data_IF_210225595088
#
_entry.id   IF_210225595088
#
_cell.length_a   1.000
_cell.length_b   1.000
_cell.length_c   1.000
_cell.angle_alpha   90.00
_cell.angle_beta   90.00
_cell.angle_gamma   90.00
#
_symmetry.space_group_name_H-M   'P 1'
#
loop_
_entity.id
_entity.type
_entity.pdbx_description
1 polymer ?
#
# COMPACT_ATOMS: atom_id res chain seq x y z
N UNK A 1 72.77 -8.83 -5.31
CA UNK A 1 71.57 -8.27 -4.93
C UNK A 1 70.38 -9.14 -4.72
N UNK A 2 70.32 -10.22 -3.44
CA UNK A 2 68.58 -10.72 -3.07
C UNK A 2 67.58 -10.14 -3.11
N UNK A 3 66.73 -10.15 -3.69
CA UNK A 3 65.39 -9.85 -3.36
C UNK A 3 64.39 -11.03 -2.49
N UNK A 4 64.16 -10.87 -1.58
CA UNK A 4 63.46 -11.27 -0.46
C UNK A 4 61.69 -11.11 -0.95
N UNK A 5 61.15 -12.19 -1.34
CA UNK A 5 59.95 -12.45 -1.51
C UNK A 5 58.89 -12.42 -0.60
N UNK A 6 58.65 -11.45 0.54
CA UNK A 6 58.04 -11.81 1.71
C UNK A 6 56.33 -11.96 1.03
N UNK A 7 56.18 -13.34 0.95
CA UNK A 7 54.90 -14.56 0.79
C UNK A 7 53.62 -13.60 2.23
N UNK A 8 52.81 -12.52 2.05
CA UNK A 8 51.79 -13.07 3.37
C UNK A 8 50.78 -13.92 2.77
N UNK A 9 50.70 -14.88 3.47
CA UNK A 9 49.60 -15.69 3.73
C UNK A 9 48.43 -15.47 4.63
N UNK A 10 47.42 -14.89 3.33
CA UNK A 10 46.00 -14.05 3.63
C UNK A 10 45.27 -15.67 4.56
N UNK A 11 45.64 -15.64 5.80
CA UNK A 11 44.85 -16.90 6.73
C UNK A 11 42.77 -16.43 5.76
N UNK A 12 42.24 -16.96 5.88
CA UNK A 12 41.33 -17.02 5.25
C UNK A 12 40.38 -17.56 6.63
N UNK A 13 39.94 -17.47 7.81
CA UNK A 13 39.33 -17.82 8.91
C UNK A 13 37.70 -17.93 8.23
N UNK A 14 37.51 -19.12 7.66
CA UNK A 14 36.15 -19.71 7.47
C UNK A 14 35.57 -19.70 9.01
N UNK A 15 35.18 -18.40 9.17
CA UNK A 15 34.26 -18.42 10.30
C UNK A 15 33.31 -19.09 10.34
N UNK A 16 33.09 -20.39 10.98
CA UNK A 16 31.60 -21.24 11.60
C UNK A 16 30.86 -20.13 11.90
N UNK A 17 30.03 -19.56 11.03
CA UNK A 17 28.74 -18.88 11.48
C UNK A 17 28.03 -19.56 12.65
N UNK A 18 28.56 -19.90 13.80
CA UNK A 18 27.44 -20.40 14.33
C UNK A 18 26.36 -19.45 15.12
N UNK A 19 25.12 -20.17 14.87
CA UNK A 19 23.46 -19.53 14.64
C UNK A 19 23.74 -18.54 16.29
N UNK A 20 23.31 -17.75 16.08
CA UNK A 20 23.31 -16.53 17.39
C UNK A 20 22.42 -17.19 18.37
N UNK A 21 22.64 -17.21 19.19
CA UNK A 21 21.77 -18.12 20.61
C UNK A 21 21.04 -16.87 21.43
N UNK A 22 19.68 -16.86 20.32
CA UNK A 22 18.52 -16.23 21.05
C UNK A 22 17.61 -16.72 21.89
N UNK A 23 18.58 -17.68 22.79
CA UNK A 23 17.25 -18.55 24.15
C UNK A 23 17.08 -17.58 25.13
N UNK A 24 17.82 -16.56 25.37
CA UNK A 24 17.64 -15.26 26.75
C UNK A 24 16.29 -14.15 25.52
N UNK A 25 16.45 -13.97 24.58
CA UNK A 25 15.28 -12.89 23.61
C UNK A 25 14.24 -13.37 23.25
N UNK A 26 14.48 -15.17 22.95
CA UNK A 26 13.01 -16.15 23.14
C UNK A 26 12.09 -16.61 24.18
N UNK A 27 12.96 -16.45 25.32
CA UNK A 27 12.45 -16.63 26.88
C UNK A 27 11.75 -14.98 27.17
N UNK A 28 12.13 -13.95 26.87
CA UNK A 28 12.06 -12.61 27.10
C UNK A 28 10.44 -12.49 26.66
N UNK A 29 10.66 -13.00 25.22
CA UNK A 29 9.20 -12.86 24.13
C UNK A 29 8.01 -13.51 25.12
N UNK A 30 8.41 -14.95 25.57
CA UNK A 30 7.41 -15.44 26.37
C UNK A 30 6.29 -14.68 27.70
N UNK A 31 7.05 -13.85 28.09
CA UNK A 31 6.46 -13.07 29.59
C UNK A 31 5.54 -11.55 28.75
N UNK A 32 5.33 -11.64 27.51
CA UNK A 32 4.58 -10.57 26.98
C UNK A 32 3.18 -10.70 27.99
N UNK A 33 2.74 -9.31 28.81
CA UNK A 33 1.47 -9.87 29.41
C UNK A 33 0.13 -9.55 28.73
N UNK A 34 -0.43 -10.32 28.35
CA UNK A 34 -2.07 -10.11 27.63
C UNK A 34 -2.68 -9.26 28.07
N UNK A 35 -2.80 -8.47 28.54
CA UNK A 35 -3.51 -6.58 28.71
C UNK A 35 -2.76 -5.58 27.67
N UNK A 36 -1.38 -6.15 27.25
CA UNK A 36 -1.45 -5.45 26.03
C UNK A 36 -2.20 -5.41 24.74
N UNK A 37 -2.77 -4.32 24.30
CA UNK A 37 -3.56 -4.31 23.25
C UNK A 37 -3.06 -3.62 21.89
N UNK A 38 -2.17 -3.09 21.67
CA UNK A 38 -1.55 -2.64 20.86
C UNK A 38 -0.39 -2.76 20.33
N UNK A 39 -0.38 -2.88 18.82
CA UNK A 39 1.46 -3.36 18.11
C UNK A 39 1.86 -2.39 19.26
N UNK A 40 2.05 -1.28 19.39
CA UNK A 40 3.33 -0.08 20.46
C UNK A 40 3.35 -0.65 21.70
N UNK A 41 2.31 -0.83 22.55
CA UNK A 41 3.09 -1.35 23.58
C UNK A 41 3.57 -2.59 23.80
N UNK A 42 3.09 -3.69 22.94
CA UNK A 42 3.82 -5.12 22.60
C UNK A 42 5.26 -4.95 22.30
N UNK A 43 5.72 -4.27 21.03
CA UNK A 43 7.06 -3.95 20.79
C UNK A 43 7.88 -3.29 21.19
N UNK A 44 7.04 -1.68 22.55
CA UNK A 44 8.12 -1.16 23.28
C UNK A 44 8.23 -2.26 24.87
N UNK A 45 7.46 -3.26 25.25
CA UNK A 45 7.60 -4.18 26.19
C UNK A 45 9.05 -5.19 25.60
N UNK A 46 8.58 -5.69 24.35
CA UNK A 46 9.08 -6.99 23.73
C UNK A 46 10.84 -6.30 23.78
N UNK A 47 10.86 -5.17 23.65
CA UNK A 47 11.82 -4.16 23.11
C UNK A 47 13.07 -3.85 23.94
N UNK A 48 12.54 -3.32 25.52
CA UNK A 48 12.96 -2.47 26.22
C UNK A 48 14.23 -3.08 26.32
N UNK A 49 14.36 -4.04 26.66
CA UNK A 49 16.31 -3.86 27.00
C UNK A 49 16.78 -4.71 26.05
N UNK A 50 16.66 -4.71 24.81
CA UNK A 50 17.59 -4.97 23.37
C UNK A 50 18.10 -3.89 22.88
N UNK A 51 19.39 -3.90 22.72
CA UNK A 51 19.84 -2.99 21.46
C UNK A 51 20.22 -2.92 20.45
N UNK A 52 20.39 -4.36 19.69
CA UNK A 52 20.71 -4.43 17.98
C UNK A 52 19.18 -4.66 17.50
N UNK A 53 19.22 -3.94 16.20
CA UNK A 53 18.07 -4.44 15.48
C UNK A 53 17.50 -5.44 15.41
N UNK A 54 18.47 -6.55 15.18
CA UNK A 54 18.39 -7.48 14.86
C UNK A 54 17.70 -8.58 16.24
N UNK A 55 17.75 -8.20 17.29
CA UNK A 55 18.00 -8.62 18.49
C UNK A 55 15.96 -8.50 18.50
N UNK A 56 16.03 -7.18 18.33
CA UNK A 56 14.70 -6.49 18.89
C UNK A 56 13.44 -7.04 17.37
N UNK A 57 14.20 -7.91 16.24
CA UNK A 57 13.10 -8.14 15.81
C UNK A 57 12.98 -9.68 16.16
N UNK A 58 13.65 -10.13 16.51
CA UNK A 58 13.84 -11.35 16.99
C UNK A 58 13.08 -11.79 18.04
N UNK A 59 12.60 -10.68 18.92
CA UNK A 59 11.74 -10.42 19.99
C UNK A 59 10.31 -10.94 19.46
N UNK A 60 10.00 -9.96 18.22
CA UNK A 60 8.98 -9.20 18.17
C UNK A 60 8.31 -10.86 16.92
N UNK A 61 9.55 -11.28 16.33
CA UNK A 61 9.51 -12.94 15.36
C UNK A 61 8.60 -13.77 16.30
N UNK A 62 9.01 -13.79 17.41
CA UNK A 62 9.62 -15.33 18.30
C UNK A 62 7.79 -14.83 18.94
N UNK A 63 7.42 -13.69 19.85
CA UNK A 63 6.80 -13.51 20.21
C UNK A 63 5.35 -13.61 19.30
N UNK A 64 4.98 -13.28 18.19
CA UNK A 64 4.43 -13.51 17.08
C UNK A 64 4.10 -14.88 16.55
N UNK A 65 4.75 -15.64 16.47
CA UNK A 65 5.08 -17.29 16.07
C UNK A 65 4.12 -17.76 17.10
N UNK A 66 4.08 -17.30 18.07
CA UNK A 66 3.79 -18.07 19.53
C UNK A 66 2.71 -17.71 19.90
N UNK A 67 2.34 -16.38 19.80
CA UNK A 67 1.15 -15.39 20.75
C UNK A 67 0.30 -15.69 19.31
N UNK A 68 0.15 -15.35 18.01
CA UNK A 68 -1.23 -15.39 17.26
C UNK A 68 -0.96 -16.67 16.46
N UNK A 69 -2.33 -17.27 16.16
CA UNK A 69 -2.62 -18.71 15.74
C UNK A 69 -3.37 -18.27 14.30
N UNK A 70 -2.71 -19.67 13.53
CA UNK A 70 -3.52 -19.09 12.20
C UNK A 70 -4.89 -19.16 12.22
N UNK A 71 -5.83 -18.55 11.23
CA UNK A 71 -6.79 -18.45 11.15
C UNK A 71 -7.52 -19.45 9.56
N UNK A 72 -7.32 -20.41 9.54
CA UNK A 72 -7.60 -21.61 8.62
C UNK A 72 -9.44 -21.48 8.12
N UNK A 73 -10.06 -20.84 9.00
CA UNK A 73 -11.38 -20.88 8.45
C UNK A 73 -11.53 -19.64 7.44
N UNK A 74 -10.80 -18.54 7.97
CA UNK A 74 -10.74 -17.64 6.94
C UNK A 74 -9.17 -17.38 5.80
N UNK A 75 -8.70 -18.55 5.92
CA UNK A 75 -7.09 -18.46 4.79
C UNK A 75 -7.44 -18.34 3.60
N UNK A 76 -9.12 -18.26 2.81
CA UNK A 76 -9.44 -17.78 1.03
C UNK A 76 -9.95 -16.59 1.47
N UNK A 77 -10.57 -15.99 2.58
CA UNK A 77 -11.22 -14.34 2.73
C UNK A 77 -10.80 -13.55 1.56
N UNK A 78 -11.47 -12.91 0.88
CA UNK A 78 -11.12 -11.60 0.18
C UNK A 78 -11.72 -10.48 0.63
N UNK A 79 -11.60 -10.69 2.34
CA UNK A 79 -11.89 -9.28 3.16
C UNK A 79 -10.82 -8.32 2.58
N UNK A 80 -11.45 -7.21 1.96
CA UNK A 80 -10.82 -5.89 1.48
C UNK A 80 -10.91 -5.01 3.00
N UNK A 81 -9.72 -4.29 3.57
CA UNK A 81 -9.59 -3.06 4.40
C UNK A 81 -9.68 -1.93 4.15
N UNK A 82 -10.19 -0.80 4.51
CA UNK A 82 -10.34 0.09 4.19
C UNK A 82 -8.80 1.19 5.08
N UNK A 83 -8.12 0.27 5.81
CA UNK A 83 -7.15 0.86 6.07
C UNK A 83 -6.26 -0.01 6.60
N UNK A 84 -4.93 0.06 6.42
CA UNK A 84 -3.89 -1.45 6.99
C UNK A 84 -4.53 -1.48 8.76
N UNK A 85 -4.07 -0.64 9.15
CA UNK A 85 -4.30 -0.71 10.62
C UNK A 85 -5.62 -1.82 11.37
N UNK A 86 -6.97 -2.21 10.01
CA UNK A 86 -7.42 -2.64 10.80
C UNK A 86 -7.31 -4.13 10.41
N UNK A 87 -6.05 -4.88 9.73
CA UNK A 87 -5.47 -5.73 10.09
C UNK A 87 -5.12 -5.99 11.27
N UNK A 88 -3.95 -4.95 11.94
CA UNK A 88 -3.31 -5.17 13.33
C UNK A 88 -4.55 -5.27 14.37
N UNK A 89 -5.50 -4.28 14.27
CA UNK A 89 -6.24 -4.55 15.26
C UNK A 89 -7.19 -5.88 15.31
N UNK A 90 -7.38 -6.62 14.53
CA UNK A 90 -8.40 -7.66 14.08
C UNK A 90 -7.41 -8.86 15.03
N UNK A 91 -6.26 -9.02 14.26
CA UNK A 91 -5.41 -10.17 14.32
C UNK A 91 -4.65 -9.82 16.41
N UNK A 92 -5.10 -8.20 16.80
CA UNK A 92 -4.69 -8.17 18.40
C UNK A 92 -5.78 -8.95 18.81
N UNK A 93 -6.82 -8.39 18.88
CA UNK A 93 -8.22 -8.60 19.08
C UNK A 93 -8.39 -10.16 19.53
N UNK A 94 -8.17 -10.79 18.27
CA UNK A 94 -8.47 -11.97 18.08
C UNK A 94 -7.21 -13.00 17.99
N UNK A 95 -5.90 -12.55 18.29
CA UNK A 95 -4.95 -13.62 18.27
C UNK A 95 -4.86 -14.24 17.25
N UNK A 96 -5.41 -14.38 16.16
CA UNK A 96 -6.01 -15.18 15.23
C UNK A 96 -5.63 -14.65 13.56
N UNK A 97 -4.93 -14.87 12.81
CA UNK A 97 -4.67 -14.12 11.78
C UNK A 97 -4.53 -14.94 10.36
N UNK A 98 -4.55 -14.50 9.07
CA UNK A 98 -4.11 -15.14 7.93
C UNK A 98 -2.82 -14.42 7.73
N UNK A 99 -1.94 -15.17 6.79
CA UNK A 99 -0.42 -14.32 6.58
C UNK A 99 -0.75 -12.32 6.30
N UNK A 100 -2.04 -11.85 5.98
CA UNK A 100 -1.52 -11.08 5.44
C UNK A 100 -1.99 -10.18 7.17
N UNK A 101 -2.59 -10.50 7.98
CA UNK A 101 -2.81 -10.06 9.27
C UNK A 101 -1.44 -9.89 9.91
N UNK A 102 -0.32 -11.01 9.82
CA UNK A 102 1.01 -11.53 10.57
C UNK A 102 1.73 -10.77 9.70
N UNK A 103 1.97 -10.00 8.32
CA UNK A 103 2.97 -9.20 8.03
C UNK A 103 2.78 -7.69 8.39
N UNK A 104 1.38 -7.73 8.13
CA UNK A 104 0.38 -6.00 9.08
C UNK A 104 1.37 -5.59 10.42
N UNK A 105 1.26 -6.89 11.07
CA UNK A 105 1.17 -6.83 12.76
C UNK A 105 2.53 -6.71 12.91
N UNK A 106 3.69 -7.41 12.29
CA UNK A 106 5.40 -7.79 12.00
C UNK A 106 5.56 -6.48 11.67
N UNK A 107 5.12 -5.60 10.28
CA UNK A 107 5.53 -4.36 9.47
C UNK A 107 5.25 -3.06 10.88
N UNK A 108 4.01 -2.99 11.79
CA UNK A 108 3.32 -2.10 12.49
C UNK A 108 4.42 -2.31 14.15
N UNK A 109 4.92 -3.29 14.37
CA UNK A 109 6.04 -3.27 15.18
C UNK A 109 7.33 -3.04 15.03
N UNK A 110 7.88 -3.03 13.77
CA UNK A 110 9.16 -2.70 13.41
C UNK A 110 8.99 -1.36 12.79
N UNK A 111 7.86 -0.81 12.88
CA UNK A 111 7.49 1.01 12.40
C UNK A 111 7.95 1.69 13.85
N UNK A 112 7.27 1.41 14.75
CA UNK A 112 7.34 1.32 16.54
C UNK A 112 9.16 1.16 16.78
N UNK A 113 9.75 0.35 16.58
CA UNK A 113 11.00 0.36 16.78
C UNK A 113 12.32 0.91 16.11
N UNK A 114 11.76 1.52 15.01
CA UNK A 114 12.71 1.89 13.87
C UNK A 114 13.48 1.00 13.16
N UNK A 115 12.94 -0.02 12.71
CA UNK A 115 13.45 -0.75 11.99
C UNK A 115 12.62 -1.14 10.63
N UNK A 116 13.22 -0.43 9.31
CA UNK A 116 13.12 -0.24 8.52
C UNK A 116 12.43 -1.51 7.66
N UNK A 117 11.10 -1.76 7.58
CA UNK A 117 10.60 -3.51 6.94
C UNK A 117 9.46 -2.94 6.24
N UNK A 118 8.75 -3.81 4.88
CA UNK A 118 8.56 -4.22 3.90
C UNK A 118 7.26 -5.48 4.42
N UNK A 119 6.21 -5.06 3.70
CA UNK A 119 5.28 -6.29 3.39
C UNK A 119 5.27 -6.36 2.44
N UNK A 120 5.07 -7.83 1.54
CA UNK A 120 5.36 -7.84 0.73
C UNK A 120 4.53 -9.43 0.16
N UNK A 121 4.18 -9.38 -1.21
CA UNK A 121 3.11 -10.11 -1.73
C UNK A 121 3.81 -11.10 -2.91
N UNK A 122 3.27 -12.63 -2.81
CA UNK A 122 3.66 -13.07 -3.58
C UNK A 122 2.64 -14.48 -3.93
N UNK A 123 3.51 -15.56 -4.20
CA UNK A 123 3.39 -17.53 -3.99
C UNK A 123 4.33 -18.03 -3.65
N UNK A 124 3.88 -18.91 -3.08
CA UNK A 124 5.02 -20.42 -2.81
C UNK A 124 5.01 -21.29 -3.27
N UNK A 125 6.11 -21.87 -3.32
CA UNK A 125 6.46 -23.28 -3.99
C UNK A 125 6.75 -24.20 -2.75
N UNK A 126 6.31 -25.51 -2.33
CA UNK A 126 6.49 -26.27 -1.88
C UNK A 126 6.37 -27.79 -2.16
N UNK A 127 7.20 -28.65 -2.33
CA UNK A 127 7.92 -29.80 -2.82
C UNK A 127 7.94 -29.74 -4.32
N UNK A 128 8.46 -29.23 -4.93
CA UNK A 128 8.62 -28.83 -6.22
C UNK A 128 6.57 -28.44 -7.08
N UNK A 129 6.18 -27.63 -6.06
CA UNK A 129 4.39 -27.38 -6.69
C UNK A 129 4.50 -25.96 -6.13
N UNK A 130 3.94 -25.26 -6.96
CA UNK A 130 3.61 -23.92 -6.57
C UNK A 130 1.61 -24.17 -5.75
N UNK A 131 1.84 -23.59 -4.55
CA UNK A 131 0.62 -23.14 -4.06
C UNK A 131 -0.38 -22.66 -4.58
N UNK A 132 -1.69 -22.60 -5.14
CA UNK A 132 -2.27 -21.36 -5.77
C UNK A 132 -3.03 -21.10 -4.51
N UNK A 133 -2.61 -20.23 -3.60
CA UNK A 133 -2.97 -19.33 -2.66
C UNK A 133 -1.51 -18.48 -2.86
N UNK A 134 -1.86 -17.27 -2.48
CA UNK A 134 -1.22 -15.94 -2.46
C UNK A 134 -0.89 -15.70 -1.24
N UNK A 135 0.60 -15.19 -0.93
CA UNK A 135 1.02 -15.28 0.48
C UNK A 135 1.67 -14.11 0.82
N UNK A 136 1.67 -13.37 1.98
CA UNK A 136 2.65 -12.49 2.40
C UNK A 136 3.13 -12.75 3.27
N UNK A 137 4.43 -12.05 3.51
CA UNK A 137 5.44 -12.19 4.10
C UNK A 137 6.28 -10.30 4.78
N UNK A 138 7.40 -10.25 5.45
CA UNK A 138 8.21 -9.65 5.27
C UNK A 138 9.33 -9.64 4.80
N UNK A 139 9.99 -8.17 4.66
CA UNK A 139 11.47 -8.16 4.54
C UNK A 139 11.87 -6.72 5.17
N UNK A 140 12.93 -6.79 6.20
CA UNK A 140 13.99 -5.72 7.01
C UNK A 140 14.88 -5.49 6.41
N UNK A 141 15.09 -3.97 6.65
CA UNK A 141 16.34 -3.55 6.34
C UNK A 141 17.52 -3.49 7.45
N UNK A 142 18.89 -3.90 7.67
CA UNK A 142 19.68 -4.02 8.47
C UNK A 142 20.75 -4.17 8.22
N UNK A 143 21.99 -2.96 8.96
CA UNK A 143 23.15 -3.14 9.23
C UNK A 143 23.15 -3.59 7.17
N UNK A 144 22.80 -2.56 6.18
CA UNK A 144 23.21 -2.03 4.84
C UNK A 144 22.58 -3.57 3.93
N UNK A 145 21.39 -4.58 4.43
CA UNK A 145 21.12 -5.45 3.96
C UNK A 145 19.86 -5.87 3.91
N UNK A 146 18.96 -6.52 2.90
CA UNK A 146 17.95 -7.31 2.65
C UNK A 146 17.69 -8.37 3.63
N UNK A 147 16.75 -8.73 4.50
CA UNK A 147 16.55 -10.34 5.00
C UNK A 147 14.97 -9.99 5.23
N UNK A 148 14.25 -11.24 4.67
CA UNK A 148 13.24 -11.71 5.00
C UNK A 148 12.92 -12.24 6.26
N UNK A 149 11.58 -12.43 6.20
CA UNK A 149 10.93 -12.85 7.61
C UNK A 149 9.72 -13.51 7.15
N UNK A 150 9.47 -14.69 7.79
CA UNK A 150 7.99 -15.07 7.53
C UNK A 150 7.53 -16.01 8.38
N UNK A 151 6.77 -15.11 9.41
CA UNK A 151 6.29 -15.07 10.78
C UNK A 151 4.99 -16.49 10.76
N UNK A 152 4.50 -16.22 9.20
CA UNK A 152 3.59 -17.33 9.36
C UNK A 152 3.84 -18.32 9.10
N UNK A 153 5.07 -18.74 8.66
CA UNK A 153 5.50 -20.13 8.15
C UNK A 153 6.14 -20.92 9.24
N UNK A 154 6.97 -19.51 10.14
CA UNK A 154 7.71 -19.51 11.48
C UNK A 154 6.35 -20.71 12.73
N UNK A 155 5.43 -19.63 12.81
CA UNK A 155 4.30 -20.29 13.53
C UNK A 155 3.68 -22.08 13.67
N UNK A 156 3.75 -22.25 12.45
CA UNK A 156 3.39 -23.32 11.91
C UNK A 156 2.80 -24.18 10.59
N UNK A 157 1.97 -24.56 10.84
CA UNK A 157 1.60 -25.49 9.01
C UNK A 157 -0.24 -25.68 9.42
N UNK A 158 -0.64 -26.17 8.22
CA UNK A 158 -2.18 -26.50 8.22
C UNK A 158 -2.30 -28.14 7.99
N UNK A 159 -2.97 -28.56 8.36
CA UNK A 159 -2.77 -30.17 8.39
C UNK A 159 -4.14 -30.85 8.66
N UNK A 160 -5.43 -31.33 7.79
CA UNK A 160 -6.59 -32.18 7.77
C UNK A 160 -7.48 -31.03 8.48
N UNK A 161 -7.46 -29.68 7.78
CA UNK A 161 -8.36 -28.56 7.71
C UNK A 161 -8.21 -27.82 9.51
N UNK A 162 -6.91 -28.04 10.24
CA UNK A 162 -6.57 -27.33 11.38
C UNK A 162 -5.50 -27.20 11.19
N UNK A 163 -4.73 -25.52 12.43
CA UNK A 163 -3.75 -25.17 12.55
C UNK A 163 -3.21 -26.23 13.48
N UNK A 164 -1.94 -26.69 13.38
CA UNK A 164 -0.99 -26.95 14.10
C UNK A 164 0.59 -26.35 14.27
N UNK A 165 0.21 -25.40 15.77
CA UNK A 165 1.97 -24.89 15.99
C UNK A 165 2.94 -25.77 16.01
N UNK A 166 3.80 -25.34 15.34
CA UNK A 166 5.05 -25.65 14.86
C UNK A 166 6.20 -24.66 14.95
N UNK A 167 6.55 -23.81 16.03
CA UNK A 167 7.93 -23.35 15.45
C UNK A 167 8.69 -23.54 14.56
N UNK A 168 9.11 -23.13 13.57
CA UNK A 168 10.33 -23.03 13.01
C UNK A 168 11.25 -22.23 12.46
N UNK A 169 12.91 -21.95 13.07
CA UNK A 169 13.65 -21.01 13.60
C UNK A 169 14.00 -20.44 11.97
N UNK A 170 14.24 -21.71 10.71
CA UNK A 170 14.46 -21.37 9.75
C UNK A 170 14.11 -20.17 8.70
N UNK A 171 12.71 -19.21 9.38
CA UNK A 171 12.16 -18.55 8.61
C UNK A 171 12.50 -16.84 9.21
N UNK A 172 13.35 -16.66 10.17
CA UNK A 172 13.79 -15.50 10.48
C UNK A 172 15.69 -15.23 9.61
N UNK A 173 15.34 -13.93 9.14
CA UNK A 173 16.73 -12.91 8.52
C UNK A 173 17.20 -14.48 7.49
N UNK A 174 16.27 -14.83 6.67
CA UNK A 174 16.99 -15.89 5.49
C UNK A 174 17.12 -14.26 4.20
N UNK A 175 18.47 -15.08 3.81
CA UNK A 175 18.83 -14.23 2.37
C UNK A 175 18.05 -14.16 1.54
N UNK A 176 17.71 -12.84 0.37
CA UNK A 176 17.53 -13.21 -0.45
C UNK A 176 17.36 -14.03 -1.54
N UNK A 177 19.09 -14.61 -1.72
CA UNK A 177 19.29 -15.70 -2.73
C UNK A 177 18.59 -16.95 -2.08
N UNK A 178 18.51 -17.20 -1.12
CA UNK A 178 17.91 -17.97 -0.08
C UNK A 178 16.63 -18.28 -0.39
N UNK A 179 15.75 -17.54 -0.12
CA UNK A 179 14.06 -16.64 0.17
C UNK A 179 13.50 -17.46 -1.10
N UNK A 180 14.34 -16.75 -2.46
CA UNK A 180 13.93 -17.35 -3.57
C UNK A 180 13.58 -18.46 -4.02
N UNK A 181 14.15 -19.53 -3.75
CA UNK A 181 14.10 -20.92 -3.61
C UNK A 181 12.31 -21.25 -3.33
N UNK A 182 12.13 -20.50 -2.56
CA UNK A 182 10.62 -21.28 -2.06
C UNK A 182 9.46 -19.91 -2.03
N UNK A 183 9.77 -18.73 -2.48
CA UNK A 183 9.04 -17.53 -1.98
C UNK A 183 9.01 -16.59 -3.13
N UNK A 184 8.35 -16.63 -4.22
CA UNK A 184 8.38 -15.65 -5.06
C UNK A 184 7.27 -14.41 -5.28
N UNK A 185 7.79 -13.30 -4.76
CA UNK A 185 7.14 -11.86 -5.09
C UNK A 185 6.29 -11.90 -6.19
N UNK A 186 5.20 -11.24 -6.15
CA UNK A 186 4.66 -10.33 -7.49
C UNK A 186 5.63 -9.21 -8.24
N UNK A 187 5.95 -8.84 -7.54
CA UNK A 187 6.88 -7.66 -7.86
C UNK A 187 8.40 -7.72 -7.97
N UNK A 188 9.06 -8.12 -8.93
CA UNK A 188 10.59 -8.12 -8.84
C UNK A 188 11.51 -7.54 -7.73
N UNK A 189 11.02 -6.30 -7.44
CA UNK A 189 11.93 -5.43 -7.05
C UNK A 189 11.62 -5.99 -5.87
N UNK A 190 11.03 -6.41 -5.33
CA UNK A 190 10.57 -7.38 -3.51
C UNK A 190 11.84 -8.47 -4.05
N UNK A 191 12.58 -8.65 -4.88
CA UNK A 191 13.60 -9.97 -4.92
C UNK A 191 15.01 -9.40 -4.18
N UNK A 192 15.08 -7.77 -3.78
CA UNK A 192 16.22 -7.47 -3.95
C UNK A 192 17.07 -8.05 -4.68
N UNK A 193 17.49 -8.00 -5.81
CA UNK A 193 18.36 -8.44 -6.77
C UNK A 193 18.54 -7.92 -7.93
N UNK A 194 19.39 -7.48 -8.66
CA UNK A 194 19.65 -6.65 -9.42
C UNK A 194 19.53 -7.68 -11.10
N UNK A 195 19.12 -8.86 -10.31
CA UNK A 195 18.94 -10.12 -11.67
C UNK A 195 17.69 -11.01 -11.28
N UNK A 196 16.63 -10.27 -11.12
CA UNK A 196 14.99 -11.09 -10.52
C UNK A 196 15.18 -12.35 -11.54
N UNK A 197 14.96 -13.48 -10.84
CA UNK A 197 14.06 -14.36 -11.31
C UNK A 197 12.66 -14.13 -12.18
N UNK A 198 12.51 -14.71 -13.21
CA UNK A 198 11.73 -14.77 -14.05
C UNK A 198 10.48 -15.32 -12.96
N UNK A 199 8.93 -15.24 -12.93
CA UNK A 199 7.86 -15.91 -12.59
C UNK A 199 8.28 -17.41 -13.23
N UNK A 200 8.15 -17.86 -14.51
CA UNK A 200 7.66 -18.70 -15.53
C UNK A 200 9.14 -20.19 -15.14
N UNK A 201 10.49 -19.15 -14.83
CA UNK A 201 11.57 -20.23 -14.16
C UNK A 201 11.28 -20.18 -12.92
N UNK A 202 10.72 -19.77 -11.25
CA UNK A 202 10.11 -20.35 -10.81
C UNK A 202 9.41 -20.94 -10.71
N UNK A 203 8.40 -20.81 -11.36
CA UNK A 203 7.33 -21.80 -11.62
C UNK A 203 7.45 -23.19 -11.89
N UNK A 204 8.54 -23.52 -13.13
CA UNK A 204 9.05 -24.63 -13.04
C UNK A 204 10.42 -24.94 -12.05
N UNK A 205 10.84 -24.61 -11.72
CA UNK A 205 11.98 -24.69 -10.68
C UNK A 205 13.26 -24.51 -11.11
N UNK A 206 13.37 -23.72 -12.63
CA UNK A 206 14.54 -23.26 -13.20
C UNK A 206 15.43 -22.55 -12.37
N UNK A 207 16.47 -22.20 -11.54
CA UNK A 207 17.05 -21.09 -10.96
C UNK A 207 18.48 -20.76 -11.44
N UNK A 208 18.63 -21.51 -13.03
CA UNK A 208 19.90 -20.94 -13.52
C UNK A 208 19.70 -19.26 -13.70
N UNK A 209 18.53 -19.24 -14.39
CA UNK A 209 18.67 -17.70 -15.03
C UNK A 209 18.95 -16.42 -13.51
N UNK A 210 19.07 -16.85 -12.57
CA UNK A 210 19.93 -16.20 -11.38
C UNK A 210 21.40 -15.72 -11.93
N UNK A 211 22.26 -16.47 -12.63
CA UNK A 211 23.30 -16.22 -13.14
C UNK A 211 23.38 -15.38 -14.17
N UNK A 212 21.84 -14.95 -14.67
CA UNK A 212 22.66 -14.12 -15.65
C UNK A 212 22.54 -12.17 -15.17
N UNK A 213 23.45 -11.46 -16.56
CA UNK A 213 23.55 -10.29 -16.55
C UNK A 213 21.84 -9.60 -16.85
N UNK A 214 21.61 -8.54 -15.68
CA UNK A 214 20.34 -7.77 -15.83
C UNK A 214 20.87 -6.40 -15.45
N UNK A 215 20.08 -5.69 -16.33
CA UNK A 215 20.01 -3.83 -16.35
C UNK A 215 18.91 -3.78 -14.97
N UNK A 216 18.47 -4.19 -14.40
CA UNK A 216 17.53 -4.07 -13.23
C UNK A 216 17.96 -3.27 -11.97
N UNK A 217 17.87 -2.17 -11.67
CA UNK A 217 18.41 -1.36 -10.78
C UNK A 217 16.80 -1.53 -9.42
N UNK A 218 16.93 -2.58 -8.19
CA UNK A 218 15.83 -2.35 -7.59
C UNK A 218 16.23 -1.82 -6.26
N UNK A 219 17.36 -1.49 -5.99
CA UNK A 219 17.60 -0.50 -4.57
C UNK A 219 17.01 1.21 -5.66
N UNK A 220 17.70 1.60 -6.75
CA UNK A 220 16.78 2.84 -7.53
C UNK A 220 15.40 2.71 -7.30
N UNK A 221 14.45 1.39 -7.76
CA UNK A 221 13.69 1.07 -7.47
C UNK A 221 12.54 1.39 -6.58
N UNK A 222 13.16 1.18 -5.44
CA UNK A 222 12.87 1.41 -3.94
C UNK A 222 12.75 2.79 -3.38
N UNK A 223 14.27 3.58 -3.52
CA UNK A 223 14.85 4.76 -3.05
C UNK A 223 13.60 4.99 -3.98
N UNK A 224 12.91 5.18 -4.92
CA UNK A 224 11.60 6.22 -5.67
C UNK A 224 10.80 6.27 -5.39
N UNK A 225 10.30 5.25 -4.06
CA UNK A 225 8.85 5.07 -3.56
C UNK A 225 8.79 5.58 -3.01
N UNK A 226 9.53 6.50 -1.82
CA UNK A 226 8.97 7.74 -1.02
C UNK A 226 8.67 8.79 -1.85
N UNK A 227 7.49 9.88 -1.24
CA UNK A 227 6.85 10.80 -2.07
C UNK A 227 5.87 10.42 -3.30
N UNK A 228 6.25 9.34 -3.86
CA UNK A 228 5.09 8.98 -4.96
C UNK A 228 3.95 8.96 -4.12
N UNK A 229 2.82 9.25 -4.91
CA UNK A 229 1.34 8.44 -4.75
C UNK A 229 1.20 7.45 -4.46
N UNK A 230 -0.54 6.64 -3.53
CA UNK A 230 -0.56 5.36 -3.52
C UNK A 230 -1.17 4.46 -5.48
N UNK A 231 -1.53 5.53 -5.96
CA UNK A 231 -1.67 5.71 -7.44
C UNK A 231 -0.64 5.59 -8.58
N UNK A 232 0.17 6.10 -8.27
CA UNK A 232 1.71 6.03 -8.80
C UNK A 232 2.77 4.63 -8.60
N UNK A 233 2.80 4.48 -6.97
CA UNK A 233 3.27 3.25 -6.27
C UNK A 233 2.44 1.86 -7.53
N UNK A 234 1.22 1.74 -7.28
CA UNK A 234 0.48 0.98 -7.75
C UNK A 234 0.85 0.72 -9.47
N UNK A 235 0.60 1.82 -10.26
CA UNK A 235 1.11 1.68 -11.44
C UNK A 235 2.29 1.65 -11.96
N UNK A 236 3.49 1.78 -11.04
CA UNK A 236 4.86 1.28 -11.14
C UNK A 236 5.05 -0.15 -10.87
N UNK A 237 4.02 -0.66 -9.88
CA UNK A 237 3.97 -1.85 -9.38
C UNK A 237 3.39 -2.86 -10.68
N UNK A 238 2.39 -2.54 -11.16
CA UNK A 238 1.63 -3.22 -11.93
C UNK A 238 2.62 -3.18 -13.21
N UNK A 239 3.11 -2.04 -13.75
CA UNK A 239 4.74 -2.02 -14.98
C UNK A 239 5.34 -2.89 -15.17
N UNK A 240 5.95 -3.69 -13.29
CA UNK A 240 6.96 -4.23 -13.78
C UNK A 240 6.22 -5.85 -13.23
N UNK A 241 5.54 -6.04 -12.84
CA UNK A 241 4.99 -7.36 -12.74
C UNK A 241 4.69 -7.77 -14.53
N UNK A 242 4.16 -6.80 -14.71
CA UNK A 242 3.64 -7.15 -16.20
C UNK A 242 4.67 -7.35 -17.07
N UNK A 243 5.44 -6.34 -17.09
CA UNK A 243 7.08 -6.95 -17.71
C UNK A 243 7.45 -7.95 -17.21
N UNK A 244 7.56 -8.25 -15.82
CA UNK A 244 8.21 -9.62 -15.61
C UNK A 244 7.36 -11.11 -16.16
N UNK A 245 6.10 -11.06 -16.55
CA UNK A 245 5.20 -11.43 -17.26
C UNK A 245 4.08 -12.31 -15.95
N UNK A 246 2.90 -12.22 -16.35
CA UNK A 246 1.83 -12.66 -15.96
C UNK A 246 1.27 -13.87 -16.36
N UNK A 247 2.12 -15.15 -15.54
CA UNK A 247 2.26 -16.59 -15.70
C UNK A 247 1.40 -17.53 -15.09
N UNK A 248 0.04 -16.90 -14.38
CA UNK A 248 -0.25 -17.83 -13.20
C UNK A 248 -1.53 -16.74 -12.69
N UNK A 249 -2.82 -17.50 -12.27
CA UNK A 249 -3.83 -16.17 -11.99
C UNK A 249 -3.46 -15.51 -10.59
N UNK A 250 -3.07 -15.89 -9.31
CA UNK A 250 -2.51 -15.06 -8.97
C UNK A 250 -1.83 -13.88 -8.97
N UNK A 251 -1.20 -13.51 -10.09
CA UNK A 251 0.00 -12.25 -10.38
C UNK A 251 -1.18 -11.91 -11.55
N UNK A 252 -2.38 -12.41 -12.12
CA UNK A 252 -3.15 -11.83 -12.73
C UNK A 252 -4.17 -11.19 -12.02
N UNK A 253 -4.41 -11.53 -11.22
CA UNK A 253 -5.52 -11.14 -9.77
C UNK A 253 -4.70 -10.19 -9.07
N UNK A 254 -3.62 -10.18 -8.75
CA UNK A 254 -2.91 -8.93 -8.16
C UNK A 254 -2.42 -7.91 -8.93
N UNK A 255 -2.53 -7.52 -10.40
CA UNK A 255 -2.49 -7.03 -11.39
C UNK A 255 -3.81 -5.91 -11.03
N UNK A 256 -5.01 -6.95 -11.42
CA UNK A 256 -6.26 -6.71 -11.66
C UNK A 256 -7.12 -5.68 -10.04
N UNK A 257 -6.73 -6.01 -9.08
CA UNK A 257 -6.67 -6.09 -7.56
C UNK A 257 -6.05 -4.21 -7.53
N UNK A 258 -4.35 -4.35 -8.40
CA UNK A 258 -4.24 -2.82 -8.02
C UNK A 258 -4.84 -2.12 -8.90
N UNK A 259 -5.33 -2.19 -10.17
CA UNK A 259 -6.04 -1.74 -11.07
C UNK A 259 -7.34 -0.73 -10.59
N UNK A 260 -8.19 -1.61 -9.95
CA UNK A 260 -8.90 -1.61 -9.33
C UNK A 260 -9.10 -0.32 -8.05
N UNK A 261 -7.50 -0.55 -6.99
CA UNK A 261 -7.05 0.34 -6.64
C UNK A 261 -7.13 1.60 -6.80
N UNK A 262 -6.02 1.69 -7.56
CA UNK A 262 -5.97 2.93 -8.68
C UNK A 262 -7.51 3.56 -9.17
N UNK A 263 -8.40 2.82 -9.82
CA UNK A 263 -9.67 3.49 -10.22
C UNK A 263 -10.48 4.33 -8.94
N UNK A 264 -10.29 3.20 -7.57
CA UNK A 264 -11.73 3.80 -6.77
C UNK A 264 -10.66 4.89 -6.28
N UNK A 265 -9.42 5.57 -6.24
CA UNK A 265 -8.65 6.55 -5.70
C UNK A 265 -8.74 7.44 -6.98
N UNK A 266 -8.19 7.29 -7.92
CA UNK A 266 -9.12 8.42 -9.24
C UNK A 266 -10.59 9.07 -8.76
N UNK A 267 -11.60 7.97 -8.64
CA UNK A 267 -13.03 8.26 -8.20
C UNK A 267 -13.07 9.04 -7.35
N UNK A 268 -12.59 9.20 -5.99
CA UNK A 268 -12.17 9.58 -5.10
C UNK A 268 -11.99 11.00 -4.98
N UNK A 269 -11.05 11.37 -5.41
CA UNK A 269 -10.11 12.47 -6.16
C UNK A 269 -11.45 13.36 -6.70
N UNK A 270 -11.84 12.85 -8.03
CA UNK A 270 -12.87 13.46 -8.77
C UNK A 270 -14.21 14.02 -7.71
N UNK A 271 -14.63 12.56 -7.17
CA UNK A 271 -15.79 13.06 -6.26
C UNK A 271 -15.24 14.26 -5.39
N UNK A 272 -14.30 14.75 -4.80
CA UNK A 272 -13.52 15.66 -3.59
C UNK A 272 -14.24 17.02 -4.61
N UNK A 273 -13.25 16.74 -5.51
CA UNK A 273 -13.54 18.23 -6.27
C UNK A 273 -14.92 18.60 -6.86
N UNK A 274 -15.69 17.69 -7.48
CA UNK A 274 -17.01 17.46 -7.68
C UNK A 274 -18.33 18.23 -6.26
N UNK A 275 -17.65 17.38 -5.37
CA UNK A 275 -18.49 17.77 -4.11
C UNK A 275 -17.76 19.50 -3.69
N UNK A 276 -16.79 19.76 -3.62
CA UNK A 276 -15.86 21.12 -3.36
C UNK A 276 -17.05 22.09 -4.40
N UNK A 277 -17.04 21.74 -5.36
CA UNK A 277 -17.28 22.39 -6.90
C UNK A 277 -19.15 22.84 -6.25
N UNK A 278 -19.55 21.85 -5.76
CA UNK A 278 -20.90 21.83 -5.29
C UNK A 278 -21.39 22.78 -4.19
N UNK A 279 -20.30 22.54 -3.12
CA UNK A 279 -20.42 23.90 -2.00
C UNK A 279 -20.63 24.93 -2.93
N UNK A 280 -19.32 25.59 -3.49
CA UNK A 280 -19.01 26.77 -4.00
C UNK A 280 -20.05 27.11 -4.69
N UNK A 281 -20.70 26.46 -5.78
CA UNK A 281 -22.41 26.87 -6.18
C UNK A 281 -23.11 27.27 -5.43
N UNK A 282 -23.90 26.34 -4.37
CA UNK A 282 -24.54 26.97 -3.57
C UNK A 282 -24.40 28.33 -2.79
N UNK A 283 -22.76 28.03 -2.25
CA UNK A 283 -22.33 29.49 -1.61
C UNK A 283 -22.99 30.52 -3.07
N UNK A 284 -22.44 30.26 -3.93
CA UNK A 284 -23.19 31.50 -4.89
C UNK A 284 -24.58 31.75 -5.11
N UNK A 285 -25.12 30.49 -5.44
CA UNK A 285 -27.09 30.44 -5.05
C UNK A 285 -27.35 31.42 -3.58
N UNK A 286 -27.01 31.37 -2.66
CA UNK A 286 -27.58 31.78 -1.88
C UNK A 286 -26.90 33.68 -1.78
N UNK A 287 -25.58 33.62 -2.10
CA UNK A 287 -25.10 35.12 -2.40
C UNK A 287 -26.85 35.93 -3.44
N UNK A 288 -26.36 34.65 -4.41
CA UNK A 288 -27.40 35.43 -5.67
C UNK A 288 -28.86 35.51 -4.44
N UNK A 289 -29.72 34.59 -4.10
CA UNK A 289 -30.86 34.79 -3.92
C UNK A 289 -30.90 35.70 -2.21
N UNK A 290 -29.97 36.10 -1.72
CA UNK A 290 -29.58 37.43 -0.94
C UNK A 290 -29.27 38.38 -1.74
N UNK A 291 -29.62 38.46 -3.03
CA UNK A 291 -29.48 40.02 -4.28
C UNK A 291 -27.87 39.98 -3.53
N UNK A 292 -26.79 39.49 -4.06
CA UNK A 292 -25.62 39.94 -3.18
C UNK A 292 -25.30 40.73 -2.14
N UNK A 293 -26.12 39.98 -0.86
CA UNK A 293 -26.11 40.74 0.35
C UNK A 293 -26.47 42.37 0.08
N UNK A 294 -27.79 42.45 -0.93
CA UNK A 294 -28.31 43.94 -1.01
C UNK A 294 -27.05 45.04 -1.68
N UNK A 295 -25.79 44.22 -2.34
CA UNK A 295 -24.90 44.57 -3.26
C UNK A 295 -24.14 45.45 -2.47
N UNK A 296 -23.61 44.79 -1.19
CA UNK A 296 -22.15 44.72 -0.58
C UNK A 296 -21.56 43.58 -1.13
N UNK A 297 -21.67 42.84 -1.51
CA UNK A 297 -20.49 42.10 -2.04
C UNK A 297 -19.72 42.48 -3.28
N UNK A 298 -18.59 42.71 -3.48
CA UNK A 298 -17.93 42.74 -4.47
C UNK A 298 -18.13 41.99 -5.52
N UNK A 299 -18.12 42.95 -7.14
CA UNK A 299 -18.46 41.62 -8.20
C UNK A 299 -17.46 40.82 -8.47
N UNK A 300 -15.88 40.90 -8.22
CA UNK A 300 -14.95 40.23 -8.36
C UNK A 300 -14.71 38.66 -7.55
N UNK A 301 -15.40 39.17 -6.44
CA UNK A 301 -15.98 37.88 -5.54
C UNK A 301 -16.90 37.58 -5.61
N UNK A 302 -18.03 37.76 -6.63
CA UNK A 302 -19.39 36.74 -6.93
C UNK A 302 -18.69 35.98 -8.25
N UNK A 303 -18.03 36.62 -8.94
CA UNK A 303 -17.06 36.07 -10.46
C UNK A 303 -16.17 34.73 -10.25
N UNK A 304 -15.20 35.16 -8.93
CA UNK A 304 -14.16 34.23 -8.36
C UNK A 304 -15.22 32.64 -8.01
N UNK A 305 -16.42 32.83 -7.40
CA UNK A 305 -17.25 31.61 -6.85
C UNK A 305 -17.38 30.55 -8.17
N UNK A 306 -18.14 31.54 -9.34
CA UNK A 306 -18.25 31.20 -10.39
C UNK A 306 -17.14 30.48 -11.83
N UNK A 307 -16.43 31.05 -11.32
CA UNK A 307 -15.07 30.58 -12.34
C UNK A 307 -14.61 28.92 -11.43
N UNK A 308 -14.23 29.81 -9.51
CA UNK A 308 -13.67 28.51 -9.20
C UNK A 308 -14.50 27.16 -9.06
N UNK A 309 -15.65 27.32 -9.51
CA UNK A 309 -16.58 26.17 -9.61
C UNK A 309 -16.75 25.35 -10.71
N UNK A 310 -16.52 26.55 -11.85
CA UNK A 310 -16.33 25.73 -13.11
C UNK A 310 -15.01 25.29 -13.17
N UNK A 311 -14.19 25.33 -12.78
CA UNK A 311 -12.58 24.58 -12.94
C UNK A 311 -12.41 23.23 -11.94
N UNK A 312 -13.69 23.69 -10.86
CA UNK A 312 -13.41 22.26 -9.94
C UNK A 312 -14.73 21.11 -10.50
N UNK A 313 -15.28 21.16 -11.56
CA UNK A 313 -15.76 20.29 -12.25
C UNK A 313 -15.60 20.10 -13.45
N UNK A 314 -14.92 20.73 -14.13
CA UNK A 314 -13.61 20.55 -15.26
C UNK A 314 -12.62 19.56 -14.59
N UNK A 315 -12.20 19.83 -13.65
CA UNK A 315 -11.19 18.85 -13.09
C UNK A 315 -11.95 17.86 -12.81
N UNK A 316 -12.73 17.46 -12.03
CA UNK A 316 -13.73 16.82 -11.41
C UNK A 316 -13.82 15.29 -13.24
N UNK A 317 -14.07 15.93 -14.06
CA UNK A 317 -14.59 15.65 -15.36
C UNK A 317 -13.57 15.00 -15.71
N UNK A 318 -12.22 15.68 -15.99
CA UNK A 318 -10.91 15.40 -16.37
C UNK A 318 -10.81 14.57 -15.72
N UNK A 319 -10.07 13.99 -14.46
CA UNK A 319 -10.23 12.76 -13.41
C UNK A 319 -10.81 11.64 -14.13
N UNK A 320 -12.47 12.07 -13.75
CA UNK A 320 -13.45 10.76 -14.57
C UNK A 320 -13.15 10.10 -15.31
N UNK A 321 -12.94 10.96 -16.96
CA UNK A 321 -12.42 10.95 -17.85
C UNK A 321 -11.30 9.51 -17.75
N UNK A 322 -10.30 9.47 -16.99
CA UNK A 322 -9.29 8.64 -17.09
C UNK A 322 -9.53 7.27 -16.14
N UNK A 323 -10.45 7.29 -15.33
CA UNK A 323 -10.73 6.21 -14.84
C UNK A 323 -11.18 5.33 -15.48
N UNK A 324 -10.29 3.98 -15.20
CA UNK A 324 -10.73 2.82 -15.82
C UNK A 324 -10.83 1.58 -14.70
N UNK A 325 -12.29 0.88 -14.99
CA UNK A 325 -12.38 0.13 -14.25
C UNK A 325 -13.54 -0.87 -15.14
N UNK A 326 -13.34 -2.35 -14.47
CA UNK A 326 -14.50 -3.12 -14.78
C UNK A 326 -15.56 -3.50 -13.82
N UNK A 327 -15.66 -2.64 -12.81
CA UNK A 327 -16.70 -2.61 -11.31
C UNK A 327 -18.15 -2.50 -11.83
N UNK A 328 -19.29 -2.66 -12.05
CA UNK A 328 -20.68 -2.23 -12.39
C UNK A 328 -20.79 -0.91 -11.05
N UNK A 329 -20.34 -0.96 -10.14
CA UNK A 329 -21.10 -0.46 -9.27
C UNK A 329 -20.00 1.18 -9.27
N UNK A 330 -18.76 1.37 -9.69
CA UNK A 330 -18.30 1.99 -10.02
C UNK A 330 -18.20 2.78 -11.53
N UNK A 331 -18.70 2.25 -12.30
CA UNK A 331 -19.24 2.58 -13.77
C UNK A 331 -20.32 3.41 -13.27
N UNK A 332 -21.35 3.22 -12.91
CA UNK A 332 -22.65 3.72 -12.06
C UNK A 332 -22.28 4.88 -11.34
N UNK A 333 -21.73 5.00 -10.34
CA UNK A 333 -21.29 6.42 -9.27
C UNK A 333 -20.59 7.06 -10.40
N UNK A 334 -19.47 6.65 -11.46
CA UNK A 334 -18.76 7.78 -12.51
C UNK A 334 -19.94 8.54 -13.33
N UNK A 335 -20.77 7.45 -14.12
CA UNK A 335 -22.22 8.05 -15.07
C UNK A 335 -23.08 8.96 -13.81
N UNK A 336 -22.89 8.75 -12.79
CA UNK A 336 -23.28 9.63 -11.61
C UNK A 336 -22.96 11.27 -11.69
N UNK A 337 -21.57 11.07 -11.06
CA UNK A 337 -20.92 12.61 -11.06
C UNK A 337 -20.98 13.20 -12.81
N UNK A 338 -20.85 12.13 -13.56
CA UNK A 338 -21.07 12.80 -15.04
C UNK A 338 -22.22 13.57 -15.36
N UNK A 339 -23.21 12.65 -15.04
CA UNK A 339 -24.42 13.39 -15.59
C UNK A 339 -25.13 14.63 -14.61
N UNK A 340 -24.32 14.35 -13.24
CA UNK A 340 -24.78 16.22 -12.33
C UNK A 340 -23.70 17.14 -12.78
N UNK A 341 -22.00 16.32 -13.17
CA UNK A 341 -21.52 17.82 -13.55
C UNK A 341 -22.47 18.31 -14.86
N UNK A 342 -22.47 17.71 -15.88
CA UNK A 342 -23.29 18.22 -17.36
C UNK A 342 -24.77 19.21 -16.67
N UNK A 343 -25.34 18.82 -15.87
CA UNK A 343 -26.59 19.86 -15.33
C UNK A 343 -26.33 20.79 -14.67
N UNK A 344 -24.88 21.01 -13.83
CA UNK A 344 -24.85 21.95 -13.18
C UNK A 344 -24.03 22.83 -13.98
N UNK A 345 -22.79 21.88 -14.75
CA UNK A 345 -22.38 23.52 -15.68
C UNK A 345 -23.28 24.12 -16.96
N UNK A 346 -24.41 23.50 -17.40
CA UNK A 346 -25.11 24.32 -18.04
C UNK A 346 -26.08 25.01 -17.31
N UNK A 347 -26.54 25.43 -15.53
CA UNK A 347 -26.70 26.12 -14.98
C UNK A 347 -26.07 26.80 -14.42
N UNK A 348 -24.41 26.96 -14.75
CA UNK A 348 -23.32 28.06 -14.21
C UNK A 348 -23.43 28.45 -15.99
N UNK A 349 -23.68 28.15 -17.00
CA UNK A 349 -23.67 29.07 -18.03
C UNK A 349 -24.56 30.00 -18.08
N UNK A 350 -25.99 29.49 -17.46
CA UNK A 350 -27.41 30.75 -17.51
C UNK A 350 -26.87 31.61 -16.11
N UNK A 351 -26.20 31.31 -15.36
CA UNK A 351 -25.39 32.08 -14.13
C UNK A 351 -24.51 32.82 -14.63
N UNK A 352 -23.40 32.73 -15.42
CA UNK A 352 -22.55 33.37 -16.40
C UNK A 352 -23.17 34.57 -16.91
N UNK A 353 -24.06 34.09 -17.76
CA UNK A 353 -25.08 35.31 -18.55
C UNK A 353 -25.93 36.12 -17.65
N UNK A 354 -26.81 35.85 -16.81
CA UNK A 354 -27.06 36.77 -15.34
C UNK A 354 -25.83 37.43 -15.09
N UNK A 355 -24.96 37.09 -14.99
CA UNK A 355 -23.50 38.06 -14.31
C UNK A 355 -22.79 38.61 -15.21
N UNK A 356 -23.14 38.25 -16.34
CA UNK A 356 -22.79 39.66 -17.57
C UNK A 356 -23.94 40.60 -17.82
N UNK A 357 -24.84 40.37 -17.37
CA UNK A 357 -26.02 41.59 -17.04
C UNK A 357 -25.96 42.08 -16.15
N UNK A 358 -25.51 41.76 -15.13
CA UNK A 358 -25.79 42.30 -13.95
C UNK A 358 -24.10 43.27 -13.74
N UNK A 359 -23.36 43.31 -13.90
CA UNK A 359 -21.91 43.75 -14.02
C UNK A 359 -22.26 45.04 -14.96
N UNK A 360 -22.54 44.82 -15.82
CA UNK A 360 -23.54 45.82 -17.46
C UNK A 360 -24.49 46.60 -16.69
N UNK A 361 -25.01 46.57 -15.52
CA UNK A 361 -26.28 47.52 -14.99
C UNK A 361 -25.74 48.42 -14.00
N UNK A 362 -26.06 49.59 -14.65
CA UNK A 362 -25.70 50.53 -12.97
C UNK A 362 -25.89 50.27 -11.73
N UNK A 363 -25.25 50.29 -10.31
CA UNK A 363 -25.84 49.70 -9.27
C UNK A 363 -27.01 49.82 -8.63
N UNK A 364 -27.40 51.34 -8.93
CA UNK A 364 -28.38 51.53 -8.11
C UNK A 364 -29.69 51.01 -9.09
N UNK A 365 -29.62 50.18 -10.60
CA UNK A 365 -30.82 49.31 -10.99
C UNK A 365 -30.53 48.12 -11.09
N UNK A 366 -29.37 47.40 -10.35
CA UNK A 366 -29.18 46.24 -10.09
C UNK A 366 -30.26 45.26 -9.58
N UNK A 367 -31.11 45.85 -8.80
CA UNK A 367 -31.92 44.83 -8.02
C UNK A 367 -32.99 44.64 -8.80
N UNK A 368 -33.49 45.38 -9.85
CA UNK A 368 -34.37 45.10 -10.38
C UNK A 368 -33.96 43.66 -11.18
N UNK A 369 -33.07 43.22 -11.57
CA UNK A 369 -32.54 41.84 -12.38
C UNK A 369 -32.73 41.09 -10.91
N UNK A 370 -32.73 40.59 -9.91
CA UNK A 370 -33.79 39.82 -8.90
C UNK A 370 -35.44 39.53 -9.07
N UNK A 371 -35.91 40.78 -9.77
CA UNK A 371 -37.18 40.53 -9.55
C UNK A 371 -37.71 39.91 -10.78
N UNK A 372 -37.08 40.15 -12.08
CA UNK A 372 -37.72 40.01 -13.70
C UNK A 372 -37.96 38.37 -13.84
N UNK A 373 -38.45 37.70 -12.66
CA UNK A 373 -38.70 36.11 -13.27
C UNK A 373 -40.37 36.15 -13.11
N UNK A 374 -40.98 37.04 -13.70
CA UNK A 374 -42.74 36.97 -14.19
C UNK A 374 -42.56 37.21 -15.63
N UNK A 375 -42.71 36.52 -16.54
CA UNK A 375 -43.03 36.71 -17.78
C UNK A 375 -42.80 35.34 -18.87
#
# INVERSE_FOLDING_TARGET
MKRTFLIFSIIFMSGIMMGADYTKIDKQAESVPGNLKTAKEIARYLTKNLHTPTDKVRAIYYWMAHAIRYDVANMNSKKIYSDPQELVDEVLKKRKGICANYSALFHACCQVIGVQSYIIEGYTRQYDKIIPIAHSWNAVYIDGKFFYIDVTWAAGYVRENAYVHHFRDNYFMISPADFIKTHMPFDPVWQFSNNPLPHKDFESGDFSSLKRVSNFNFIDSINGLPGLSSVEKSRRENQRIIKAGVTNAMIRDKVVQNQQGIATEEYNAAATDFNKGVIKYNEYIDSKNNQFNKLTIKDEKILELLSSTRQLFESAQQMLFNVRTEKNELKNSIRSIETSIKRLTKSLDEEDAFMSKYIKTPKSLRLILFYRRIG
#
